data_IF_767044945546
#
_entry.id   IF_767044945546
#
_cell.length_a   1.000
_cell.length_b   1.000
_cell.length_c   1.000
_cell.angle_alpha   90.00
_cell.angle_beta   90.00
_cell.angle_gamma   90.00
#
_symmetry.space_group_name_H-M   'P 1'
#
loop_
_entity.id
_entity.type
_entity.pdbx_description
1 polymer ?
#
# COMPACT_ATOMS: atom_id res chain seq x y z
N UNK A 1 31.07 -4.64 -7.81
CA UNK A 1 29.97 -5.57 -8.68
C UNK A 1 28.99 -4.78 -9.30
N UNK A 2 28.96 -4.96 -11.10
CA UNK A 2 28.40 -4.43 -11.83
C UNK A 2 26.78 -4.31 -11.81
N UNK A 3 25.88 -3.57 -11.96
CA UNK A 3 24.92 -3.33 -11.94
C UNK A 3 24.45 -2.66 -13.75
N UNK A 4 24.43 -4.08 -13.89
CA UNK A 4 24.24 -4.02 -15.66
C UNK A 4 22.67 -3.94 -15.83
N UNK A 5 22.22 -3.01 -15.65
CA UNK A 5 20.70 -2.40 -16.32
C UNK A 5 20.73 -2.66 -17.42
N UNK A 6 19.97 -3.76 -17.65
CA UNK A 6 19.24 -4.71 -18.97
C UNK A 6 18.34 -3.48 -19.71
N UNK A 7 18.55 -2.34 -20.64
CA UNK A 7 17.73 -1.40 -20.91
C UNK A 7 17.13 -2.75 -22.46
N UNK A 8 15.96 -3.14 -21.86
CA UNK A 8 14.76 -3.48 -22.65
C UNK A 8 14.04 -2.05 -23.01
N UNK A 9 14.27 -1.90 -24.05
CA UNK A 9 13.76 -0.23 -23.68
C UNK A 9 12.08 -0.31 -24.02
N UNK A 10 11.65 -0.09 -22.38
CA UNK A 10 10.37 0.25 -22.71
C UNK A 10 9.96 1.54 -23.78
N UNK A 11 8.66 1.76 -24.18
CA UNK A 11 8.65 3.08 -24.69
C UNK A 11 8.34 3.91 -23.70
N UNK A 12 8.57 5.17 -24.20
CA UNK A 12 8.61 6.37 -23.24
C UNK A 12 7.58 6.71 -22.40
N UNK A 13 7.07 6.74 -21.10
CA UNK A 13 6.27 7.16 -20.48
C UNK A 13 5.00 8.08 -21.12
N UNK A 14 4.52 7.96 -21.81
CA UNK A 14 3.42 8.49 -22.42
C UNK A 14 2.42 9.76 -21.19
N UNK A 15 2.33 10.87 -20.93
CA UNK A 15 1.78 11.71 -19.92
C UNK A 15 0.96 12.51 -20.87
N UNK A 16 -0.09 13.16 -19.99
CA UNK A 16 -0.54 14.28 -20.29
C UNK A 16 0.22 15.39 -20.06
N UNK A 17 0.24 16.71 -20.87
CA UNK A 17 0.97 18.09 -20.86
C UNK A 17 0.59 18.84 -19.79
N UNK A 18 -0.58 18.43 -18.91
CA UNK A 18 -1.07 18.95 -17.32
C UNK A 18 -0.67 18.20 -16.29
N UNK A 19 0.42 17.35 -16.36
CA UNK A 19 0.49 15.73 -15.46
C UNK A 19 2.25 16.35 -15.32
N UNK A 20 2.04 17.00 -13.88
CA UNK A 20 3.26 17.48 -13.20
C UNK A 20 4.05 16.57 -12.61
N UNK A 21 3.73 15.15 -12.33
CA UNK A 21 4.27 14.41 -12.07
C UNK A 21 5.16 13.10 -13.08
N UNK A 22 6.79 13.10 -11.99
CA UNK A 22 7.33 12.30 -12.85
C UNK A 22 7.22 10.92 -12.62
N UNK A 23 7.85 9.66 -13.78
CA UNK A 23 7.45 8.38 -13.60
C UNK A 23 8.82 7.89 -14.10
N UNK A 24 9.02 6.57 -13.53
CA UNK A 24 10.23 5.64 -13.70
C UNK A 24 9.34 3.81 -14.10
N UNK A 25 9.31 3.76 -14.72
CA UNK A 25 9.23 2.17 -15.01
C UNK A 25 10.57 1.56 -14.70
N UNK A 26 10.45 0.34 -13.95
CA UNK A 26 11.51 -0.69 -13.40
C UNK A 26 11.50 -2.06 -13.44
N UNK A 27 12.12 -3.16 -13.86
CA UNK A 27 11.88 -4.07 -13.77
C UNK A 27 12.96 -4.59 -12.57
N UNK A 28 12.73 -5.49 -11.67
CA UNK A 28 13.53 -6.20 -10.37
C UNK A 28 14.24 -7.38 -11.07
N UNK A 29 15.35 -7.96 -10.28
CA UNK A 29 15.84 -9.10 -10.84
C UNK A 29 15.38 -10.54 -10.95
N UNK A 30 13.58 -10.33 -9.89
CA UNK A 30 12.96 -11.09 -10.01
C UNK A 30 11.63 -11.09 -11.14
N UNK A 31 11.50 -10.46 -12.15
CA UNK A 31 10.79 -10.00 -13.40
C UNK A 31 9.18 -9.32 -12.68
N UNK A 32 9.72 -8.71 -11.69
CA UNK A 32 8.27 -7.78 -10.99
C UNK A 32 8.93 -6.22 -11.75
N UNK A 33 7.73 -6.04 -12.16
CA UNK A 33 7.45 -4.74 -13.00
C UNK A 33 6.72 -3.20 -12.11
N UNK A 34 7.86 -2.51 -11.93
CA UNK A 34 7.27 -1.74 -11.18
C UNK A 34 7.27 -0.02 -11.84
N UNK A 35 6.06 0.66 -11.89
CA UNK A 35 6.04 2.24 -12.20
C UNK A 35 6.04 2.71 -11.09
N UNK A 36 7.04 3.41 -11.09
CA UNK A 36 7.29 4.78 -9.76
C UNK A 36 6.79 5.41 -10.49
N UNK A 37 5.63 6.22 -9.26
CA UNK A 37 5.17 7.86 -9.64
C UNK A 37 5.75 8.80 -8.47
N UNK A 38 6.47 9.91 -8.88
CA UNK A 38 7.20 10.69 -8.04
C UNK A 38 6.12 12.12 -8.13
N UNK A 39 5.30 12.33 -6.84
CA UNK A 39 4.74 13.84 -6.94
C UNK A 39 4.99 14.88 -5.97
N UNK A 40 5.56 15.74 -6.61
CA UNK A 40 6.32 17.04 -5.28
C UNK A 40 5.52 17.82 -5.01
N UNK A 41 4.09 17.61 -5.88
CA UNK A 41 3.18 18.77 -5.33
C UNK A 41 2.85 18.87 -3.94
N UNK A 42 2.60 19.84 -3.34
CA UNK A 42 2.47 20.16 -1.95
C UNK A 42 4.19 19.75 -1.17
N UNK A 43 5.18 19.90 -1.59
CA UNK A 43 6.50 19.96 -1.26
C UNK A 43 7.09 21.35 -1.04
N UNK A 44 6.80 22.19 -1.49
CA UNK A 44 7.50 23.65 -2.57
C UNK A 44 6.95 25.16 -1.44
N UNK A 45 5.54 25.15 -0.40
CA UNK A 45 5.78 25.67 0.14
C UNK A 45 5.61 25.54 1.92
N UNK A 46 6.50 24.34 2.25
CA UNK A 46 7.15 24.28 3.19
C UNK A 46 8.48 24.68 3.75
N UNK A 47 8.88 25.42 3.86
CA UNK A 47 10.14 25.57 4.22
C UNK A 47 10.76 24.57 5.10
N UNK A 48 12.34 24.77 4.45
CA UNK A 48 13.47 23.80 5.29
C UNK A 48 13.08 24.17 6.81
N UNK A 49 12.69 22.92 7.74
CA UNK A 49 13.25 22.92 9.11
C UNK A 49 13.07 21.35 9.81
N UNK A 50 13.77 20.84 10.24
CA UNK A 50 13.83 19.79 10.84
C UNK A 50 13.77 18.50 10.97
N UNK A 51 14.73 18.05 10.18
CA UNK A 51 15.38 16.37 10.82
C UNK A 51 15.41 16.61 11.92
N UNK A 52 14.85 16.52 13.22
CA UNK A 52 15.30 16.70 14.58
C UNK A 52 14.24 15.43 15.01
N UNK A 53 15.04 13.99 15.38
CA UNK A 53 14.93 13.27 16.65
C UNK A 53 13.77 13.53 17.71
N UNK A 54 12.39 12.58 17.33
CA UNK A 54 11.95 12.49 18.23
C UNK A 54 11.95 12.61 19.56
N UNK A 55 11.36 13.63 20.26
CA UNK A 55 10.75 13.66 21.97
C UNK A 55 9.21 13.92 22.05
N UNK A 56 8.56 13.03 23.14
CA UNK A 56 7.30 12.78 23.37
C UNK A 56 6.26 14.05 23.66
N UNK A 57 5.07 14.46 23.73
CA UNK A 57 4.18 15.18 24.23
C UNK A 57 3.71 16.41 23.70
N UNK A 58 2.80 16.51 23.52
CA UNK A 58 1.68 17.62 23.24
C UNK A 58 0.66 17.18 22.82
N UNK A 59 -0.25 17.27 23.95
CA UNK A 59 -1.87 17.67 24.09
C UNK A 59 -2.15 19.01 23.91
N UNK A 60 -2.72 18.92 22.74
CA UNK A 60 -3.31 20.51 22.30
C UNK A 60 -4.69 20.47 22.50
N UNK A 61 -5.02 21.24 23.62
CA UNK A 61 -6.70 21.72 23.85
C UNK A 61 -7.40 22.36 22.74
N UNK A 62 -8.86 22.36 22.73
CA UNK A 62 -9.60 24.06 21.53
C UNK A 62 -9.81 24.85 23.02
N UNK A 63 -8.78 25.67 22.13
CA UNK A 63 -9.77 27.25 21.73
C UNK A 63 -8.27 28.04 20.75
N UNK A 64 -9.12 28.72 20.33
CA UNK A 64 -8.40 29.15 19.48
C UNK A 64 -7.74 29.75 18.53
N UNK A 65 -7.24 29.25 17.83
CA UNK A 65 -6.79 30.18 16.14
C UNK A 65 -7.55 30.04 15.51
N UNK A 66 -7.63 31.12 14.24
CA UNK A 66 -7.91 31.05 12.75
C UNK A 66 -6.63 30.50 12.05
N UNK A 67 -6.61 29.30 12.24
CA UNK A 67 -5.48 28.53 11.99
C UNK A 67 -5.44 28.44 9.70
N UNK A 68 -4.78 28.49 9.55
CA UNK A 68 -4.27 28.95 7.98
C UNK A 68 -4.74 28.14 7.32
N UNK A 69 -5.58 28.29 6.50
CA UNK A 69 -6.21 27.12 5.47
C UNK A 69 -5.41 26.35 4.54
N UNK A 70 -4.28 26.76 4.90
CA UNK A 70 -2.70 26.33 3.58
C UNK A 70 -1.90 24.86 4.90
N UNK A 71 -2.27 25.17 5.93
CA UNK A 71 -1.51 24.23 6.44
C UNK A 71 -1.80 22.91 6.75
N UNK A 72 -3.57 22.81 6.99
CA UNK A 72 -4.09 21.91 6.64
C UNK A 72 -4.05 21.05 5.28
N UNK A 73 -3.49 21.80 4.39
CA UNK A 73 -3.67 20.88 3.03
C UNK A 73 -2.06 20.30 2.95
N UNK A 74 -1.17 20.62 3.99
CA UNK A 74 0.06 19.62 4.28
C UNK A 74 -0.33 18.36 4.96
N UNK A 75 -0.68 18.53 5.74
CA UNK A 75 -1.56 17.37 6.82
C UNK A 75 -2.17 16.25 5.80
N UNK A 76 -2.81 16.36 4.79
CA UNK A 76 -3.68 15.60 3.74
C UNK A 76 -3.06 14.89 2.46
N UNK A 77 -1.89 15.06 2.11
CA UNK A 77 -0.96 14.39 1.52
C UNK A 77 -0.38 12.86 1.76
N UNK A 78 -0.79 11.97 1.03
CA UNK A 78 -0.72 10.82 1.26
C UNK A 78 0.54 9.64 -0.07
N UNK A 79 1.10 8.95 0.18
CA UNK A 79 1.60 7.95 -0.40
C UNK A 79 0.51 6.87 -0.54
N UNK A 80 0.21 5.91 -2.14
CA UNK A 80 0.57 4.74 -2.00
C UNK A 80 0.89 3.75 -2.80
N UNK A 81 0.79 2.60 -2.81
CA UNK A 81 1.40 1.33 -3.17
C UNK A 81 -0.09 0.35 -3.67
N UNK A 82 0.44 -0.34 -5.09
CA UNK A 82 -0.46 -1.03 -5.56
C UNK A 82 0.27 -2.52 -5.84
N UNK A 83 -0.12 -3.48 -5.83
CA UNK A 83 0.43 -5.03 -6.73
C UNK A 83 -0.81 -5.66 -6.98
N UNK A 84 -0.45 -6.17 -8.27
CA UNK A 84 -1.15 -6.74 -9.33
C UNK A 84 -0.52 -7.84 -9.58
N UNK A 85 -1.54 -9.22 -9.03
CA UNK A 85 -0.86 -10.25 -9.35
C UNK A 85 -2.14 -10.93 -10.89
N UNK A 86 -1.07 -11.50 -11.64
CA UNK A 86 -2.13 -11.95 -13.14
C UNK A 86 -2.69 -12.89 -13.24
N UNK A 87 -3.55 -13.55 -11.31
CA UNK A 87 -4.34 -14.59 -11.25
C UNK A 87 -5.50 -13.52 -11.02
N UNK A 88 -6.95 -14.76 -11.16
CA UNK A 88 -8.17 -14.35 -10.41
C UNK A 88 -8.58 -15.17 -10.37
N UNK A 89 -10.14 -15.39 -10.41
CA UNK A 89 -11.24 -16.24 -10.32
C UNK A 89 -11.23 -17.31 -11.35
N UNK A 90 -10.63 -16.97 -12.71
CA UNK A 90 -10.48 -18.05 -13.74
C UNK A 90 -9.69 -18.81 -13.67
N UNK A 91 -8.72 -18.59 -12.70
CA UNK A 91 -7.77 -19.53 -12.34
C UNK A 91 -8.25 -20.42 -11.08
N UNK A 92 -9.09 -20.43 -10.51
CA UNK A 92 -9.86 -21.26 -9.43
C UNK A 92 -9.85 -22.62 -10.05
N UNK A 93 -9.40 -23.11 -8.84
CA UNK A 93 -9.92 -24.99 -9.09
C UNK A 93 -11.29 -25.12 -9.37
N UNK A 94 -11.01 -26.25 -10.04
CA UNK A 94 -12.73 -26.47 -10.48
C UNK A 94 -13.54 -27.25 -9.37
N UNK A 95 -12.68 -27.42 -8.50
CA UNK A 95 -13.56 -28.29 -7.31
C UNK A 95 -13.32 -26.76 -6.08
N UNK A 96 -12.98 -26.13 -5.99
CA UNK A 96 -12.82 -24.75 -5.47
C UNK A 96 -12.77 -23.40 -6.00
N UNK A 97 -14.09 -23.16 -6.37
CA UNK A 97 -14.35 -21.84 -6.52
C UNK A 97 -14.27 -20.76 -5.46
N UNK A 98 -13.95 -19.68 -6.11
CA UNK A 98 -13.80 -18.81 -5.15
C UNK A 98 -12.11 -18.89 -3.98
N UNK A 99 -11.40 -19.78 -4.68
CA UNK A 99 -10.43 -19.84 -3.94
C UNK A 99 -8.97 -18.08 -4.06
N UNK A 100 -9.74 -17.91 -5.09
CA UNK A 100 -8.28 -16.34 -5.69
C UNK A 100 -8.65 -15.35 -4.53
N UNK A 101 -10.82 -15.41 -4.38
CA UNK A 101 -11.15 -14.24 -3.49
C UNK A 101 -10.65 -14.93 -2.35
N UNK A 102 -11.03 -15.86 -1.63
CA UNK A 102 -10.14 -16.19 -0.46
C UNK A 102 -9.28 -16.15 -0.21
N UNK A 103 -7.81 -16.11 -0.69
CA UNK A 103 -6.55 -16.20 -0.86
C UNK A 103 -6.77 -14.42 -0.45
N UNK A 104 -7.02 -13.44 -1.35
CA UNK A 104 -7.08 -12.34 -1.62
C UNK A 104 -7.28 -11.86 -0.03
N UNK A 105 -8.16 -12.05 0.85
CA UNK A 105 -8.69 -11.85 2.54
C UNK A 105 -7.54 -12.63 3.05
N UNK A 106 -7.12 -13.58 2.80
CA UNK A 106 -6.26 -14.65 3.55
C UNK A 106 -4.81 -13.87 4.00
N UNK A 107 -4.19 -13.50 2.28
CA UNK A 107 -2.93 -12.63 2.62
C UNK A 107 -2.94 -11.15 2.71
N UNK A 108 -4.35 -10.62 3.49
CA UNK A 108 -3.91 -9.15 4.17
C UNK A 108 -4.54 -9.11 5.51
N UNK A 109 -5.04 -10.52 6.06
CA UNK A 109 -5.58 -11.27 7.05
C UNK A 109 -4.55 -10.70 8.14
N UNK A 110 -4.59 -10.72 9.06
CA UNK A 110 -4.08 -10.87 10.58
C UNK A 110 -3.20 -11.35 11.09
N UNK A 111 -1.64 -11.16 11.42
CA UNK A 111 -0.27 -12.41 12.16
C UNK A 111 -1.03 -12.34 13.34
N UNK A 112 -0.79 -13.10 13.99
CA UNK A 112 -0.62 -13.67 15.82
C UNK A 112 0.79 -13.11 15.79
N UNK A 113 1.62 -13.11 15.42
CA UNK A 113 3.45 -13.24 15.60
C UNK A 113 3.96 -12.01 15.18
N UNK A 114 3.30 -10.83 15.86
CA UNK A 114 3.97 -10.30 15.86
C UNK A 114 3.34 -9.31 17.64
N UNK A 115 4.64 -9.44 18.71
CA UNK A 115 3.92 -9.26 19.99
C UNK A 115 3.57 -7.67 19.92
N UNK A 116 2.23 -7.47 19.92
CA UNK A 116 1.24 -6.04 20.55
C UNK A 116 0.69 -5.38 19.40
N UNK A 117 0.77 -5.53 17.80
CA UNK A 117 0.36 -4.84 16.58
C UNK A 117 -0.57 -5.74 15.75
N UNK A 118 -1.82 -5.67 16.14
CA UNK A 118 -3.03 -5.34 15.44
C UNK A 118 -2.76 -5.06 13.33
N UNK A 119 -2.86 -6.44 12.75
CA UNK A 119 -2.72 -6.51 11.74
C UNK A 119 -2.54 -5.37 10.52
N UNK A 120 -2.16 -5.32 9.08
CA UNK A 120 -1.40 -4.65 8.44
C UNK A 120 -2.87 -3.23 8.32
N UNK A 121 -4.05 -3.82 8.46
CA UNK A 121 -4.92 -3.02 7.60
C UNK A 121 -5.05 -1.73 8.77
N UNK A 122 -4.83 -2.60 10.40
CA UNK A 122 -4.65 -1.64 11.78
C UNK A 122 -3.19 -0.52 11.68
N UNK A 123 -2.55 -1.17 10.89
CA UNK A 123 -1.36 0.03 11.32
C UNK A 123 -1.65 1.00 10.23
N UNK A 124 -1.99 0.69 8.92
CA UNK A 124 -2.26 1.67 7.59
C UNK A 124 -3.61 2.63 8.36
N UNK A 125 -4.51 2.06 9.41
CA UNK A 125 -5.76 3.17 9.27
C UNK A 125 -5.14 3.88 10.56
N UNK A 126 -4.25 3.54 11.56
CA UNK A 126 -3.44 4.57 12.57
C UNK A 126 -2.25 5.26 12.04
N UNK A 127 -2.06 4.95 10.96
CA UNK A 127 -1.08 6.17 10.29
C UNK A 127 -2.13 7.07 8.95
N UNK A 128 -3.22 6.99 9.44
CA UNK A 128 -4.07 7.53 8.84
C UNK A 128 -4.30 7.41 7.26
N UNK A 129 -3.47 6.43 6.82
CA UNK A 129 -4.43 5.50 5.47
C UNK A 129 -5.58 4.35 4.87
N UNK A 130 -5.83 4.07 4.24
CA UNK A 130 -6.64 3.13 4.06
C UNK A 130 -6.00 1.30 3.22
N UNK A 131 -6.83 0.62 2.89
CA UNK A 131 -6.69 -0.62 2.57
C UNK A 131 -7.46 -1.14 1.83
N UNK A 132 -7.67 -1.62 0.80
CA UNK A 132 -8.29 -2.23 -0.45
C UNK A 132 -7.53 -3.61 -1.08
N UNK A 133 -8.54 -4.07 -1.78
CA UNK A 133 -8.46 -5.41 -2.09
C UNK A 133 -9.20 -6.12 -3.25
N UNK A 134 -9.01 -6.48 -4.36
CA UNK A 134 -10.08 -6.85 -5.09
C UNK A 134 -9.69 -8.21 -6.25
N UNK A 135 -10.23 -9.15 -6.37
CA UNK A 135 -10.33 -10.23 -6.79
C UNK A 135 -11.20 -9.85 -8.59
N UNK A 136 -10.60 -9.59 -9.57
CA UNK A 136 -11.27 -9.86 -10.90
C UNK A 136 -11.07 -11.46 -11.69
N UNK A 137 -11.84 -11.64 -12.69
CA UNK A 137 -11.79 -12.60 -12.96
C UNK A 137 -10.08 -13.12 -13.49
N UNK A 138 -9.25 -12.52 -13.76
CA UNK A 138 -7.85 -12.48 -14.63
C UNK A 138 -6.64 -12.04 -13.32
N UNK A 139 -7.36 -11.45 -12.90
CA UNK A 139 -6.03 -10.67 -11.85
C UNK A 139 -6.88 -10.21 -10.54
N UNK A 140 -6.31 -9.99 -9.30
CA UNK A 140 -6.22 -9.56 -7.90
C UNK A 140 -5.19 -8.70 -7.74
N UNK A 141 -6.14 -7.59 -7.16
CA UNK A 141 -5.34 -6.29 -7.11
C UNK A 141 -4.90 -5.55 -5.53
N UNK A 142 -3.95 -5.65 -5.20
CA UNK A 142 -4.07 -5.34 -3.51
C UNK A 142 -3.59 -3.63 -3.68
N UNK A 143 -3.86 -2.71 -2.61
CA UNK A 143 -3.75 -1.35 -2.76
C UNK A 143 -3.40 -1.02 -0.91
N UNK A 144 -3.04 -0.07 -0.98
CA UNK A 144 -3.15 1.35 -0.14
C UNK A 144 -2.31 2.62 0.05
N UNK A 145 -3.13 3.32 0.55
CA UNK A 145 -2.64 4.81 1.07
C UNK A 145 -2.38 4.70 2.09
N UNK A 146 -1.44 5.75 2.67
CA UNK A 146 -1.01 5.86 3.71
C UNK A 146 -0.24 7.30 4.06
N UNK A 147 -0.31 8.11 5.10
CA UNK A 147 0.60 9.06 5.22
C UNK A 147 1.86 8.85 4.29
N UNK A 148 2.52 10.39 4.19
CA UNK A 148 3.41 10.42 3.41
C UNK A 148 5.35 10.02 4.43
N UNK A 149 4.80 9.75 5.56
CA UNK A 149 5.93 9.88 6.35
C UNK A 149 5.96 8.16 7.12
N UNK A 150 5.08 7.64 6.71
CA UNK A 150 4.87 6.18 6.97
C UNK A 150 4.92 5.30 5.98
N UNK A 151 4.88 5.80 4.84
CA UNK A 151 5.47 5.17 3.16
C UNK A 151 6.44 3.99 3.09
N UNK A 152 7.65 4.19 3.74
CA UNK A 152 8.96 3.18 3.62
C UNK A 152 8.34 1.96 4.47
N UNK A 153 7.69 2.57 5.32
CA UNK A 153 7.45 1.49 6.61
C UNK A 153 6.82 0.36 5.97
N UNK A 154 5.40 0.52 5.91
CA UNK A 154 4.40 0.25 5.34
C UNK A 154 4.96 -0.75 4.21
N UNK A 155 5.34 0.11 3.08
CA UNK A 155 5.70 -0.42 1.68
C UNK A 155 6.39 -2.25 1.85
N UNK A 156 7.62 -2.00 3.34
CA UNK A 156 8.30 -2.99 3.69
C UNK A 156 7.05 -4.29 4.32
N UNK A 157 6.28 -3.93 5.16
CA UNK A 157 4.95 -4.89 5.67
C UNK A 157 4.60 -5.48 4.89
N UNK A 158 3.70 -4.40 3.47
CA UNK A 158 3.13 -5.25 2.23
C UNK A 158 3.97 -5.91 1.35
N UNK A 159 4.90 -5.79 1.63
CA UNK A 159 5.56 -6.62 0.47
C UNK A 159 6.23 -7.95 1.39
N UNK A 160 6.08 -7.96 2.64
CA UNK A 160 6.09 -9.42 3.48
C UNK A 160 4.96 -10.26 3.71
N UNK A 161 3.66 -9.12 3.26
CA UNK A 161 2.59 -10.24 3.06
C UNK A 161 2.49 -11.23 1.84
N UNK A 162 3.26 -11.01 0.76
CA UNK A 162 3.47 -11.53 -0.47
C UNK A 162 4.87 -12.77 -0.24
N UNK A 163 5.63 -12.28 0.34
CA UNK A 163 6.82 -13.06 0.63
C UNK A 163 6.55 -14.22 1.31
N UNK A 164 5.91 -14.35 2.52
CA UNK A 164 5.65 -14.84 3.69
C UNK A 164 4.20 -15.21 4.03
N UNK A 165 3.37 -15.25 3.59
CA UNK A 165 1.89 -14.97 3.78
C UNK A 165 1.29 -16.16 4.84
N UNK A 166 1.09 -15.78 5.87
CA UNK A 166 0.54 -16.88 7.44
C UNK A 166 -0.37 -16.63 7.61
N UNK A 167 -1.06 -18.27 6.98
CA UNK A 167 -2.96 -18.88 7.37
C UNK A 167 -2.85 -19.30 8.72
N UNK A 168 -3.43 -18.65 9.43
CA UNK A 168 -3.66 -18.93 10.98
C UNK A 168 -5.03 -19.98 10.49
N UNK A 169 -5.05 -21.24 11.18
CA UNK A 169 -6.40 -21.95 10.84
C UNK A 169 -7.70 -21.27 11.57
N UNK A 170 -7.65 -20.36 12.46
CA UNK A 170 -8.41 -19.70 13.09
C UNK A 170 -9.51 -19.00 12.04
N UNK A 171 -8.01 -17.87 11.59
CA UNK A 171 -8.51 -16.96 10.48
C UNK A 171 -9.32 -17.60 9.04
N UNK A 172 -9.17 -18.62 8.62
CA UNK A 172 -9.37 -19.62 7.49
C UNK A 172 -10.78 -20.00 7.99
N UNK A 173 -11.03 -20.36 8.71
CA UNK A 173 -12.23 -21.06 9.24
C UNK A 173 -13.42 -19.37 9.29
N UNK A 174 -12.80 -18.42 9.86
CA UNK A 174 -13.52 -16.97 9.69
C UNK A 174 -13.90 -16.53 8.25
N UNK A 175 -12.56 -16.40 7.60
CA UNK A 175 -12.85 -15.45 6.39
C UNK A 175 -13.45 -16.94 5.24
N UNK A 176 -13.59 -18.21 5.21
CA UNK A 176 -14.18 -19.20 4.90
C UNK A 176 -16.30 -18.80 5.02
N UNK A 177 -16.65 -18.48 6.30
CA UNK A 177 -17.81 -18.23 6.34
C UNK A 177 -18.24 -16.85 5.58
N UNK A 178 -17.33 -15.79 5.84
CA UNK A 178 -17.54 -14.42 4.97
C UNK A 178 -17.16 -14.54 3.24
N UNK A 179 -16.38 -15.50 3.32
CA UNK A 179 -16.82 -15.40 1.34
C UNK A 179 -18.14 -16.06 1.25
N UNK A 180 -18.51 -17.15 1.76
CA UNK A 180 -19.94 -18.11 1.48
C UNK A 180 -20.70 -17.49 1.63
N UNK A 181 -20.69 -15.69 2.42
CA UNK A 181 -22.15 -15.18 2.95
C UNK A 181 -22.24 -14.10 1.60
N UNK A 182 -21.23 -14.28 0.60
CA UNK A 182 -21.11 -13.42 -0.54
C UNK A 182 -21.21 -11.56 -0.56
N UNK A 183 -20.22 -11.26 0.53
CA UNK A 183 -19.38 -9.95 1.14
C UNK A 183 -18.27 -9.90 0.67
#
# INVERSE_FOLDING_TARGET
MSMTCGLGAYPAIVKSLNDEREYRLITLDNGLRALLVSDLTGYIYGSDEDDSDWSEESYLSTEDAELDKDIHHYLGLKSAAALCVGVGSFSDPDDIPGFAHFLERMVLTERETYPLEKGFCYKINNCGGSTDARTDCERTVFSFDVGRKHFRKSLDIFAKCFMSPHFLDENVEREVEEVNLGQ
#
